data_IF_377286469839
#
_entry.id   IF_377286469839
#
_cell.length_a   1.000
_cell.length_b   1.000
_cell.length_c   1.000
_cell.angle_alpha   90.00
_cell.angle_beta   90.00
_cell.angle_gamma   90.00
#
_symmetry.space_group_name_H-M   'P 1'
#
loop_
_entity.id
_entity.type
_entity.pdbx_description
1 polymer ?
#
# COMPACT_ATOMS: atom_id res chain seq x y z
N UNK A 1 -29.11 -18.47 -29.06
CA UNK A 1 -28.95 -17.43 -28.97
C UNK A 1 -28.60 -16.50 -27.97
N UNK A 2 -26.84 -15.94 -27.75
CA UNK A 2 -26.14 -15.48 -26.97
C UNK A 2 -26.20 -14.25 -26.89
N UNK A 3 -26.41 -13.30 -26.40
CA UNK A 3 -26.42 -11.66 -26.74
C UNK A 3 -25.01 -11.70 -26.23
N UNK A 4 -24.22 -10.83 -26.79
CA UNK A 4 -22.77 -10.35 -26.70
C UNK A 4 -23.51 -8.60 -26.02
N UNK A 5 -23.69 -8.37 -24.51
CA UNK A 5 -23.46 -7.44 -24.53
C UNK A 5 -22.20 -6.64 -24.26
N UNK A 6 -22.16 -5.27 -25.22
CA UNK A 6 -20.62 -4.52 -25.22
C UNK A 6 -20.96 -3.89 -24.16
N UNK A 7 -20.67 -4.20 -23.13
CA UNK A 7 -20.15 -3.58 -21.46
C UNK A 7 -19.48 -2.02 -21.94
N UNK A 8 -19.44 -0.70 -21.48
CA UNK A 8 -18.82 0.40 -21.94
C UNK A 8 -17.69 0.05 -20.83
N UNK A 9 -16.69 0.05 -21.47
CA UNK A 9 -15.13 -0.15 -21.21
C UNK A 9 -14.92 1.19 -20.40
N UNK A 10 -15.15 1.47 -19.36
CA UNK A 10 -14.62 2.06 -18.42
C UNK A 10 -13.07 2.47 -18.21
N UNK A 11 -12.47 3.49 -19.13
CA UNK A 11 -10.96 3.83 -19.14
C UNK A 11 -10.61 3.58 -17.66
N UNK A 12 -9.91 1.94 -17.32
CA UNK A 12 -9.14 2.38 -15.71
C UNK A 12 -8.09 3.74 -15.57
N UNK A 13 -8.84 4.58 -14.49
CA UNK A 13 -7.90 5.51 -14.01
C UNK A 13 -6.49 4.57 -14.34
N UNK A 14 -5.23 5.74 -14.82
CA UNK A 14 -4.22 5.06 -14.68
C UNK A 14 -3.78 4.83 -13.21
N UNK A 15 -2.83 3.91 -12.46
CA UNK A 15 -2.83 3.22 -11.28
C UNK A 15 -1.73 4.33 -10.68
N UNK A 16 -2.80 5.00 -10.37
CA UNK A 16 -2.29 6.29 -9.46
C UNK A 16 -1.93 5.59 -8.14
N UNK A 17 -0.58 5.59 -7.60
CA UNK A 17 -0.36 5.37 -6.43
C UNK A 17 0.45 6.80 -5.96
N UNK A 18 0.28 6.85 -4.78
CA UNK A 18 0.74 7.92 -3.83
C UNK A 18 1.31 7.49 -2.56
N UNK A 19 1.71 8.27 -1.89
CA UNK A 19 2.25 8.58 -0.35
C UNK A 19 2.26 9.39 0.18
N UNK A 20 1.93 9.09 2.18
CA UNK A 20 1.63 10.05 2.83
C UNK A 20 2.38 9.62 4.29
N UNK A 21 3.24 10.66 4.69
CA UNK A 21 3.94 10.14 5.82
C UNK A 21 2.99 11.56 6.50
N UNK A 22 2.90 10.93 8.23
CA UNK A 22 2.39 11.63 9.13
C UNK A 22 2.37 11.59 10.39
N UNK A 23 2.98 12.32 10.99
CA UNK A 23 3.27 11.68 12.74
C UNK A 23 1.60 11.78 13.45
N UNK A 24 1.31 10.37 14.45
CA UNK A 24 0.03 10.14 14.76
C UNK A 24 -0.17 10.06 15.80
N UNK A 25 0.99 10.26 16.87
CA UNK A 25 1.25 10.07 18.12
C UNK A 25 2.97 10.45 18.67
N UNK A 26 2.89 10.60 19.63
CA UNK A 26 4.52 10.34 20.41
C UNK A 26 5.22 9.21 19.80
N UNK A 27 6.37 9.54 19.23
CA UNK A 27 7.57 8.60 18.54
C UNK A 27 6.66 7.68 17.48
N UNK A 28 5.34 7.93 16.88
CA UNK A 28 4.81 6.94 16.38
C UNK A 28 4.37 7.69 14.66
N UNK A 29 4.89 7.11 13.85
CA UNK A 29 4.60 7.32 12.44
C UNK A 29 3.88 6.87 12.03
N UNK A 30 3.14 7.04 10.53
CA UNK A 30 2.68 6.75 9.60
C UNK A 30 3.19 6.59 8.16
N UNK A 31 3.23 6.10 7.19
CA UNK A 31 3.14 5.70 6.02
C UNK A 31 1.96 5.51 5.11
N UNK A 32 1.08 6.25 4.66
CA UNK A 32 0.04 5.73 3.61
C UNK A 32 0.49 5.29 2.18
N UNK A 33 0.08 4.50 1.97
CA UNK A 33 0.61 3.91 0.63
C UNK A 33 -0.70 4.09 -0.04
N UNK A 34 -1.12 4.78 -0.80
CA UNK A 34 -2.84 4.94 -1.72
C UNK A 34 -2.88 5.04 -2.85
N UNK A 35 -3.73 4.20 -3.30
CA UNK A 35 -3.95 3.16 -4.09
C UNK A 35 -5.51 3.42 -4.73
N UNK A 36 -5.30 4.31 -5.88
CA UNK A 36 -6.37 5.09 -6.82
C UNK A 36 -7.25 3.99 -7.38
N UNK A 37 -6.54 3.45 -8.41
CA UNK A 37 -7.08 1.91 -9.39
C UNK A 37 -7.82 1.06 -8.40
N UNK A 38 -8.71 0.09 -8.49
CA UNK A 38 -8.94 -0.81 -8.20
C UNK A 38 -7.75 -2.41 -9.55
N UNK A 39 -7.08 -2.90 -8.07
CA UNK A 39 -6.25 -4.06 -8.92
C UNK A 39 -6.55 -4.97 -8.42
N UNK A 40 -7.57 -5.75 -8.35
CA UNK A 40 -8.01 -6.82 -7.36
C UNK A 40 -9.70 -7.09 -7.80
N UNK A 41 -10.23 -7.99 -7.75
CA UNK A 41 -11.70 -8.43 -8.44
C UNK A 41 -12.02 -8.95 -7.38
N UNK A 42 -11.99 -7.93 -5.78
CA UNK A 42 -12.38 -8.44 -4.73
C UNK A 42 -13.52 -7.52 -4.35
N UNK A 43 -14.62 -8.25 -3.35
CA UNK A 43 -15.97 -7.09 -3.02
C UNK A 43 -15.71 -5.68 -2.25
N UNK A 44 -14.53 -6.28 -1.09
CA UNK A 44 -13.93 -4.47 -0.84
C UNK A 44 -13.64 -3.71 -1.37
N UNK A 45 -13.72 -3.73 -2.76
CA UNK A 45 -12.78 -2.48 -4.01
C UNK A 45 -14.00 -2.24 -4.25
N UNK A 46 -15.63 -2.56 -4.39
CA UNK A 46 -16.29 -2.63 -5.46
C UNK A 46 -16.97 -0.77 -5.12
N UNK A 47 -16.69 -0.17 -4.05
CA UNK A 47 -16.70 1.00 -4.19
C UNK A 47 -16.32 1.94 -4.83
N UNK A 48 -15.06 1.39 -5.44
CA UNK A 48 -13.96 2.51 -6.26
C UNK A 48 -13.70 3.64 -5.72
N UNK A 49 -13.47 3.86 -3.99
CA UNK A 49 -13.11 5.12 -3.60
C UNK A 49 -11.36 5.22 -3.20
N UNK A 50 -10.71 4.30 -4.02
CA UNK A 50 -9.59 3.90 -3.90
C UNK A 50 -9.30 3.32 -2.40
N UNK A 51 -8.00 2.62 -1.86
CA UNK A 51 -7.65 2.00 -0.32
C UNK A 51 -6.30 2.60 -0.13
N UNK A 52 -6.11 2.51 0.82
CA UNK A 52 -4.38 2.81 1.42
C UNK A 52 -3.76 1.19 2.69
N UNK A 53 -3.06 0.93 2.49
CA UNK A 53 -2.22 0.57 2.79
C UNK A 53 -1.28 1.47 3.86
N UNK A 54 -1.50 0.59 4.68
CA UNK A 54 -1.07 1.99 6.37
C UNK A 54 0.23 0.69 6.68
N UNK A 55 1.47 1.65 6.51
CA UNK A 55 2.50 1.09 7.44
C UNK A 55 2.77 1.85 8.82
N UNK A 56 3.25 1.44 10.05
CA UNK A 56 3.53 2.32 11.18
C UNK A 56 5.02 1.99 11.60
N UNK A 57 5.33 2.78 12.23
CA UNK A 57 6.42 2.86 12.84
C UNK A 57 5.78 3.61 14.25
N UNK A 58 7.19 3.21 15.01
CA UNK A 58 7.01 3.35 16.30
C UNK A 58 8.41 3.53 17.14
N UNK A 59 9.22 4.37 18.06
CA UNK A 59 10.47 4.91 18.21
C UNK A 59 10.44 5.08 19.56
N UNK A 60 10.06 4.17 20.17
CA UNK A 60 10.24 4.39 21.89
C UNK A 60 11.99 3.93 21.78
N UNK A 61 12.04 3.07 23.45
CA UNK A 61 13.47 2.31 23.47
C UNK A 61 13.85 1.82 22.46
N UNK A 62 12.82 1.01 21.21
CA UNK A 62 13.51 0.35 20.60
C UNK A 62 12.35 0.82 19.32
N UNK A 63 13.35 0.56 18.13
CA UNK A 63 12.38 0.69 16.84
C UNK A 63 11.62 -0.31 16.57
N UNK A 64 10.11 -0.32 16.28
CA UNK A 64 9.41 -1.58 15.36
C UNK A 64 8.13 -0.95 14.35
N UNK A 65 8.73 -1.59 13.34
CA UNK A 65 8.15 -1.68 12.32
C UNK A 65 6.49 -2.26 12.11
N UNK A 66 5.64 -1.86 11.27
CA UNK A 66 4.15 -2.50 11.98
C UNK A 66 3.21 -2.63 10.32
N UNK A 67 3.41 -3.61 9.93
CA UNK A 67 2.61 -4.15 8.68
C UNK A 67 3.74 -3.34 7.59
N UNK A 68 3.68 -4.30 6.84
CA UNK A 68 5.06 -4.06 5.92
C UNK A 68 3.55 -3.37 4.49
N UNK A 69 4.39 -2.73 3.56
CA UNK A 69 3.54 -2.05 2.56
C UNK A 69 3.16 -3.65 1.73
N UNK A 70 1.77 -3.65 0.43
CA UNK A 70 1.40 -4.58 -0.02
C UNK A 70 3.18 -4.61 -1.33
N UNK A 71 2.84 -6.02 -2.20
CA UNK A 71 3.56 -6.07 -3.46
C UNK A 71 3.73 -4.77 -4.44
N UNK A 72 2.90 -4.05 -4.74
CA UNK A 72 2.35 -2.97 -5.59
C UNK A 72 2.93 -1.98 -5.36
N UNK A 73 3.42 -1.35 -4.05
CA UNK A 73 3.92 -0.39 -3.41
C UNK A 73 5.41 -0.62 -2.57
N UNK A 74 6.13 -1.90 -3.33
CA UNK A 74 7.34 -2.10 -2.53
C UNK A 74 8.24 -0.81 -2.73
N UNK A 75 8.81 -1.04 -4.15
CA UNK A 75 9.67 0.25 -4.79
C UNK A 75 9.12 1.58 -3.89
N UNK A 76 8.18 2.33 -3.57
CA UNK A 76 7.61 3.65 -3.48
C UNK A 76 7.63 3.64 -1.73
N UNK A 77 7.34 2.76 -0.92
CA UNK A 77 7.43 2.62 0.29
C UNK A 77 8.30 1.92 0.63
N UNK A 78 9.65 1.38 0.09
CA UNK A 78 10.70 0.74 0.00
C UNK A 78 11.35 2.07 0.44
N UNK A 79 11.40 2.77 -0.69
CA UNK A 79 12.37 4.42 -0.92
C UNK A 79 12.34 5.07 0.66
N UNK A 80 10.83 5.00 1.59
CA UNK A 80 10.60 5.33 2.54
C UNK A 80 11.17 5.10 3.64
N UNK A 81 11.51 4.09 4.10
CA UNK A 81 11.63 2.92 4.86
C UNK A 81 13.56 2.93 4.92
N UNK A 82 13.89 3.05 3.78
CA UNK A 82 15.40 2.57 3.25
C UNK A 82 16.28 3.54 3.85
N UNK A 83 16.07 4.46 4.45
CA UNK A 83 16.74 5.44 5.16
C UNK A 83 16.98 4.34 6.58
N UNK A 84 17.04 3.28 6.90
CA UNK A 84 17.28 3.00 8.22
C UNK A 84 17.98 1.44 7.73
N UNK A 85 19.19 1.13 8.57
CA UNK A 85 19.45 -0.59 8.61
C UNK A 85 19.31 -1.47 8.57
N UNK A 86 18.06 -1.39 9.36
CA UNK A 86 17.04 -2.81 9.48
C UNK A 86 16.43 -2.98 8.56
N UNK A 87 15.87 -2.45 7.72
CA UNK A 87 14.86 -2.63 6.49
C UNK A 87 15.31 -3.61 5.62
N UNK A 88 16.62 -3.86 5.28
CA UNK A 88 17.42 -4.80 4.17
C UNK A 88 17.21 -6.45 4.80
N UNK A 89 16.91 -6.56 6.32
CA UNK A 89 16.66 -8.09 6.81
C UNK A 89 15.62 -8.31 7.26
N UNK A 90 14.48 -7.36 7.12
CA UNK A 90 13.31 -7.93 7.11
C UNK A 90 12.26 -8.20 5.89
N UNK A 91 13.17 -7.84 4.71
CA UNK A 91 12.48 -8.38 3.27
C UNK A 91 13.17 -9.62 2.90
N UNK A 92 13.83 -10.53 3.66
CA UNK A 92 14.03 -11.56 3.62
C UNK A 92 13.48 -13.02 3.93
N UNK A 93 12.28 -12.28 4.44
CA UNK A 93 11.23 -13.39 5.31
C UNK A 93 9.96 -12.53 4.74
N UNK A 94 8.97 -13.59 3.80
CA UNK A 94 7.85 -14.00 2.87
C UNK A 94 7.87 -13.65 1.79
N UNK A 95 8.22 -14.01 0.84
CA UNK A 95 7.63 -13.85 -0.98
C UNK A 95 6.14 -14.04 -1.18
N UNK A 96 4.82 -13.93 0.12
CA UNK A 96 3.63 -14.50 -0.23
C UNK A 96 2.86 -13.60 0.61
N UNK A 97 2.77 -12.35 0.06
CA UNK A 97 1.88 -11.41 -0.06
C UNK A 97 1.89 -9.94 -0.64
#
# INVERSE_FOLDING_TARGET
MVYQIDSPQAVAPADRLTLQAAAIAADSTVIRCLGWARDRCAIEFELRNGTTYNSFRIQAEKTAPIATSHGKFKTQCTLRLADYPWFSRAHAMHPYL
#
